data_IF_489003865682
#
_entry.id   IF_489003865682
#
_cell.length_a   1.000
_cell.length_b   1.000
_cell.length_c   1.000
_cell.angle_alpha   90.00
_cell.angle_beta   90.00
_cell.angle_gamma   90.00
#
_symmetry.space_group_name_H-M   'P 1'
#
loop_
_entity.id
_entity.type
_entity.pdbx_description
1 polymer ?
#
# COMPACT_ATOMS: atom_id res chain seq x y z
N UNK A 1 -7.07 -0.02 -11.78
CA UNK A 1 -7.06 0.16 -10.19
C UNK A 1 -8.65 0.20 -9.70
N UNK A 2 -9.64 0.44 -10.46
CA UNK A 2 -11.60 0.88 -10.01
C UNK A 2 -11.77 -0.59 -10.10
N UNK A 3 -11.33 -1.38 -11.13
CA UNK A 3 -11.91 -2.63 -11.44
C UNK A 3 -10.72 -3.89 -9.92
N UNK A 4 -10.14 -3.47 -10.07
CA UNK A 4 -9.01 -3.87 -8.91
C UNK A 4 -10.02 -3.98 -7.14
N UNK A 5 -10.29 -2.76 -6.95
CA UNK A 5 -11.34 -2.68 -5.97
C UNK A 5 -12.68 -3.16 -6.34
N UNK A 6 -13.50 -3.14 -7.07
CA UNK A 6 -14.59 -3.27 -7.38
C UNK A 6 -14.59 -5.43 -7.00
N UNK A 7 -13.22 -5.56 -7.95
CA UNK A 7 -13.17 -7.31 -7.39
C UNK A 7 -13.34 -7.88 -5.87
N UNK A 8 -12.42 -6.66 -5.07
CA UNK A 8 -12.23 -6.84 -4.09
C UNK A 8 -13.25 -6.34 -3.21
N UNK A 9 -14.98 -6.15 -3.38
CA UNK A 9 -15.59 -5.35 -3.13
C UNK A 9 -15.62 -3.97 -2.04
N UNK A 10 -14.91 -3.20 -2.78
CA UNK A 10 -14.75 -1.99 -2.31
C UNK A 10 -15.49 -1.20 -3.32
N UNK A 11 -16.30 -0.08 -2.20
CA UNK A 11 -17.56 0.64 -2.97
C UNK A 11 -16.64 2.00 -3.23
N UNK A 12 -16.41 3.22 -4.36
CA UNK A 12 -15.81 3.52 -4.51
C UNK A 12 -16.19 4.85 -3.30
N UNK A 13 -17.14 4.97 -3.09
CA UNK A 13 -17.45 6.16 -1.78
C UNK A 13 -17.32 5.75 -0.17
N UNK A 14 -17.02 4.35 -0.20
CA UNK A 14 -16.16 3.63 1.16
C UNK A 14 -14.29 3.84 1.19
N UNK A 15 -14.08 3.77 -0.01
CA UNK A 15 -12.92 4.11 -0.26
C UNK A 15 -12.10 5.36 -0.35
N UNK A 16 -13.08 6.57 -0.53
CA UNK A 16 -12.71 7.67 -0.49
C UNK A 16 -12.77 8.04 0.64
N UNK A 17 -14.01 7.98 1.85
CA UNK A 17 -14.18 7.95 2.67
C UNK A 17 -13.13 8.19 3.80
N UNK A 18 -12.75 6.85 3.22
CA UNK A 18 -11.61 5.84 4.12
C UNK A 18 -10.03 6.86 3.94
N UNK A 19 -9.99 7.50 3.16
CA UNK A 19 -8.51 8.17 2.49
C UNK A 19 -8.87 9.14 2.95
N UNK A 20 -9.67 10.24 2.64
CA UNK A 20 -10.30 11.41 2.69
C UNK A 20 -10.46 11.86 4.45
N UNK A 21 -10.44 10.92 5.22
CA UNK A 21 -10.58 11.13 6.47
C UNK A 21 -9.92 12.18 7.01
N UNK A 22 -9.60 12.52 9.12
CA UNK A 22 -9.24 13.26 8.91
C UNK A 22 -7.30 13.29 9.40
N UNK A 23 -7.35 12.30 9.71
CA UNK A 23 -5.77 12.05 10.06
C UNK A 23 -5.55 10.06 9.48
N UNK A 24 -4.37 10.31 9.32
CA UNK A 24 -3.63 9.11 8.62
C UNK A 24 -3.15 8.51 10.23
N UNK A 25 -2.79 6.72 10.50
CA UNK A 25 -2.24 6.03 11.86
C UNK A 25 -0.34 6.19 11.40
N UNK A 26 0.50 6.73 11.83
CA UNK A 26 1.52 6.46 11.32
C UNK A 26 2.21 4.93 11.94
N UNK A 27 2.39 4.23 10.92
CA UNK A 27 3.16 2.62 11.01
C UNK A 27 4.51 2.97 11.07
N UNK A 28 5.50 3.03 12.49
CA UNK A 28 7.22 2.52 12.13
C UNK A 28 7.27 1.81 11.70
N UNK A 29 7.95 1.16 10.46
CA UNK A 29 8.18 0.00 10.05
C UNK A 29 9.53 -0.01 10.02
N UNK A 30 10.40 -1.38 10.78
CA UNK A 30 11.44 -1.72 10.52
C UNK A 30 12.37 -1.81 9.66
N UNK A 31 11.42 -1.66 8.22
CA UNK A 31 11.67 -1.23 6.92
C UNK A 31 13.12 -0.23 6.82
N UNK A 32 14.09 -1.77 6.14
CA UNK A 32 15.33 -1.41 5.47
C UNK A 32 15.53 -0.14 4.35
N UNK A 33 14.25 -0.48 3.78
CA UNK A 33 14.25 0.81 2.44
C UNK A 33 13.53 2.02 2.98
N UNK A 34 13.70 2.56 4.06
CA UNK A 34 13.23 3.84 4.66
C UNK A 34 11.90 4.39 4.13
N UNK A 35 11.16 3.38 3.88
CA UNK A 35 9.91 3.29 3.18
C UNK A 35 9.10 4.14 4.36
N UNK A 36 7.88 4.97 4.44
CA UNK A 36 6.98 5.77 5.65
C UNK A 36 5.69 4.75 5.18
N UNK A 37 4.90 4.31 6.31
CA UNK A 37 3.72 3.46 6.08
C UNK A 37 2.85 3.96 6.97
N UNK A 38 1.60 4.20 6.63
CA UNK A 38 0.50 5.03 7.37
C UNK A 38 -0.69 3.76 7.13
N UNK A 39 -1.72 3.75 7.96
CA UNK A 39 -2.98 3.41 7.77
C UNK A 39 -3.82 4.20 8.11
N UNK A 40 -4.66 4.25 7.01
CA UNK A 40 -6.14 4.89 6.93
C UNK A 40 -6.75 4.98 8.74
N UNK A 41 -7.82 6.53 9.13
CA UNK A 41 -8.16 6.40 9.86
C UNK A 41 -8.90 5.01 10.83
N UNK A 42 -9.59 3.99 10.16
CA UNK A 42 -10.69 3.04 9.77
C UNK A 42 -9.38 1.54 9.69
N UNK A 43 -8.26 2.16 9.46
CA UNK A 43 -7.29 0.74 9.14
C UNK A 43 -7.70 -0.26 8.21
N UNK A 44 -8.96 0.07 6.76
CA UNK A 44 -8.79 -0.73 6.05
C UNK A 44 -7.62 -0.52 5.22
N UNK A 45 -7.09 0.45 4.79
CA UNK A 45 -5.86 0.46 4.02
C UNK A 45 -4.86 0.60 4.80
N UNK A 46 -3.44 0.05 4.22
CA UNK A 46 -2.37 0.65 4.34
C UNK A 46 -2.40 1.54 2.97
N UNK A 47 -0.98 2.37 3.53
CA UNK A 47 -0.13 3.54 2.33
C UNK A 47 0.76 3.50 2.72
N UNK A 48 1.45 3.39 1.92
CA UNK A 48 3.43 2.95 1.56
C UNK A 48 3.92 3.71 0.49
N UNK A 49 4.96 4.37 0.75
CA UNK A 49 6.00 5.39 0.33
C UNK A 49 6.08 4.65 -0.80
N UNK A 50 6.66 4.30 -2.11
CA UNK A 50 7.92 3.55 -2.99
C UNK A 50 8.63 4.45 -3.72
N UNK A 51 9.75 4.09 -4.12
CA UNK A 51 10.48 4.51 -5.22
C UNK A 51 9.97 4.60 -6.60
N UNK A 52 10.28 5.63 -7.72
CA UNK A 52 10.28 5.57 -8.76
C UNK A 52 10.21 4.31 -9.70
N UNK A 53 11.71 4.05 -9.55
CA UNK A 53 11.37 2.32 -9.81
C UNK A 53 10.63 1.14 -9.43
N UNK A 54 10.33 0.86 -8.25
CA UNK A 54 8.64 0.07 -7.83
C UNK A 54 7.45 0.79 -8.57
N UNK A 55 7.14 2.42 -8.42
CA UNK A 55 6.25 2.71 -9.19
C UNK A 55 5.67 2.24 -10.49
N UNK A 56 6.74 2.54 -11.16
CA UNK A 56 7.08 2.32 -12.68
C UNK A 56 7.19 0.32 -12.94
N UNK A 57 7.67 -0.33 -12.47
CA UNK A 57 7.24 -1.57 -12.32
C UNK A 57 6.08 -1.34 -12.15
N UNK A 58 5.64 -1.21 -10.96
CA UNK A 58 3.90 -1.92 -11.03
C UNK A 58 2.99 -1.48 -12.17
N UNK A 59 3.38 0.05 -12.71
CA UNK A 59 2.62 0.30 -13.79
C UNK A 59 2.84 -0.73 -15.18
N UNK A 60 4.43 -1.04 -15.34
CA UNK A 60 4.48 -2.35 -16.09
C UNK A 60 3.95 -3.69 -16.04
N UNK A 61 3.66 -4.44 -15.02
CA UNK A 61 3.01 -5.39 -14.61
C UNK A 61 1.43 -5.72 -14.74
N UNK A 62 0.80 -3.73 -13.95
CA UNK A 62 -0.53 -4.01 -13.59
C UNK A 62 -0.98 -4.88 -14.84
N UNK A 63 -1.44 -4.66 -16.04
CA UNK A 63 -2.38 -5.61 -16.60
C UNK A 63 -2.05 -7.01 -16.13
N UNK A 64 -1.22 -7.66 -16.11
CA UNK A 64 -0.98 -9.24 -15.77
C UNK A 64 -1.37 -9.35 -14.40
N UNK A 65 -0.57 -8.28 -13.26
CA UNK A 65 -1.54 -8.22 -12.07
C UNK A 65 -2.78 -8.52 -12.08
N UNK A 66 -3.58 -7.51 -12.26
CA UNK A 66 -5.11 -7.14 -12.56
C UNK A 66 -5.27 -8.71 -12.95
N UNK A 67 -5.09 -9.35 -14.34
CA UNK A 67 -5.52 -10.55 -14.47
C UNK A 67 -5.54 -11.85 -13.46
N UNK A 68 -4.11 -12.09 -12.98
CA UNK A 68 -4.03 -12.71 -11.90
C UNK A 68 -5.24 -12.57 -10.66
N UNK A 69 -5.14 -10.97 -10.15
CA UNK A 69 -6.78 -10.83 -9.18
C UNK A 69 -7.84 -11.52 -9.87
N UNK A 70 -7.97 -11.02 -10.70
CA UNK A 70 -9.09 -11.27 -11.85
C UNK A 70 -9.78 -12.82 -11.52
N UNK A 71 -8.54 -13.96 -12.34
CA UNK A 71 -8.66 -15.55 -11.86
C UNK A 71 -8.54 -15.93 -11.00
N UNK A 72 -7.86 -15.73 -10.25
CA UNK A 72 -7.31 -15.92 -8.19
C UNK A 72 -8.04 -14.82 -7.43
N UNK A 73 -9.27 -14.97 -7.30
CA UNK A 73 -9.70 -14.29 -5.86
C UNK A 73 -9.00 -14.59 -4.85
N UNK A 74 -8.46 -15.87 -4.58
CA UNK A 74 -8.04 -16.52 -3.01
C UNK A 74 -6.42 -16.39 -3.23
N UNK A 75 -5.93 -15.56 -3.88
CA UNK A 75 -4.49 -15.53 -4.37
C UNK A 75 -4.09 -14.39 -2.73
N UNK A 76 -2.72 -15.43 -2.24
CA UNK A 76 -2.08 -14.32 -1.42
C UNK A 76 -1.31 -12.80 -1.59
N UNK A 77 -1.47 -12.53 -2.66
CA UNK A 77 -0.76 -11.09 -3.20
C UNK A 77 -1.37 -10.44 -2.88
N UNK A 78 -0.61 -9.33 -2.18
CA UNK A 78 -1.29 -7.99 -1.46
C UNK A 78 -1.38 -7.60 -2.52
N UNK A 79 -3.22 -6.81 -2.29
CA UNK A 79 -4.04 -6.22 -3.29
C UNK A 79 -3.53 -4.71 -3.13
N UNK A 80 -3.14 -3.94 -4.36
CA UNK A 80 -3.30 -2.99 -4.41
C UNK A 80 -4.09 -1.94 -5.38
N UNK A 81 -4.70 -1.19 -4.66
CA UNK A 81 -6.14 -0.45 -4.70
C UNK A 81 -5.93 1.06 -5.44
N UNK A 82 -4.28 1.51 -5.33
CA UNK A 82 -3.97 2.40 -6.24
C UNK A 82 -2.74 2.69 -6.08
N UNK A 83 -2.24 3.39 -7.07
CA UNK A 83 -0.56 3.89 -6.97
C UNK A 83 -1.08 5.78 -7.31
N UNK A 84 -0.47 6.53 -6.24
CA UNK A 84 -0.60 7.69 -6.80
C UNK A 84 0.76 9.18 -6.52
N UNK A 85 1.01 9.62 -7.32
CA UNK A 85 2.25 10.69 -7.47
C UNK A 85 1.56 12.05 -6.48
N UNK A 86 2.49 12.50 -5.23
CA UNK A 86 1.95 13.64 -4.52
C UNK A 86 3.25 14.57 -5.26
N UNK A 87 2.65 15.63 -5.71
CA UNK A 87 4.09 16.96 -6.28
C UNK A 87 3.77 17.56 -4.85
N UNK A 88 4.89 17.82 -4.30
CA UNK A 88 4.74 19.33 -3.32
C UNK A 88 5.38 20.15 -3.65
N UNK A 89 4.96 21.42 -4.23
CA UNK A 89 5.51 22.88 -4.17
C UNK A 89 6.11 23.45 -3.07
N UNK A 90 7.32 22.93 -2.96
CA UNK A 90 7.83 23.83 -1.75
C UNK A 90 7.91 24.97 -2.47
N UNK A 91 7.81 26.38 -1.69
CA UNK A 91 8.20 27.80 -1.65
C UNK A 91 9.73 28.48 -1.95
N UNK A 92 10.41 27.07 -2.47
CA UNK A 92 12.10 27.72 -2.49
C UNK A 92 12.45 26.93 -3.44
N UNK A 93 13.10 27.79 -4.31
CA UNK A 93 13.80 27.44 -5.37
C UNK A 93 14.85 25.82 -5.36
N UNK A 94 14.60 25.63 -4.58
CA UNK A 94 15.51 23.59 -5.46
C UNK A 94 14.38 22.97 -5.06
N UNK A 95 13.99 22.28 -5.96
CA UNK A 95 13.20 21.25 -6.33
C UNK A 95 11.80 20.73 -5.98
N UNK A 96 10.90 20.31 -7.21
CA UNK A 96 9.84 19.84 -7.36
C UNK A 96 9.75 18.53 -6.11
N UNK A 97 9.84 18.66 -5.36
CA UNK A 97 9.28 16.50 -4.68
C UNK A 97 8.53 15.90 -5.19
N UNK A 98 8.55 15.02 -5.51
CA UNK A 98 7.50 13.58 -6.05
C UNK A 98 7.62 12.67 -5.74
N UNK A 99 6.48 12.26 -4.22
CA UNK A 99 6.45 11.50 -3.39
C UNK A 99 5.29 9.94 -4.33
N UNK A 100 5.76 9.02 -4.36
CA UNK A 100 4.68 7.82 -5.25
C UNK A 100 4.65 6.98 -3.74
N UNK A 101 3.07 6.92 -3.60
CA UNK A 101 2.33 5.90 -2.79
C UNK A 101 1.75 5.27 -3.17
N UNK A 102 1.69 3.58 -2.73
CA UNK A 102 0.26 3.21 -2.98
C UNK A 102 -0.71 3.68 -2.30
N UNK A 103 -1.71 2.76 -2.45
CA UNK A 103 -2.94 2.52 -1.39
C UNK A 103 -2.88 1.10 -1.41
N UNK A 104 -3.02 -0.27 -0.84
CA UNK A 104 -2.79 -1.53 -0.54
C UNK A 104 -3.54 -2.18 0.69
N UNK A 105 -4.01 -3.17 0.56
CA UNK A 105 -4.61 -3.82 1.46
C UNK A 105 -4.00 -3.79 3.14
N UNK A 106 -4.54 -3.56 3.97
CA UNK A 106 -4.26 -4.39 5.13
C UNK A 106 -4.26 -5.35 5.42
N UNK A 107 -3.41 -6.39 6.11
CA UNK A 107 -3.43 -7.48 5.97
C UNK A 107 -3.97 -7.91 7.29
N UNK A 108 -3.88 -7.21 8.77
CA UNK A 108 -3.93 -7.32 9.38
C UNK A 108 -5.09 -6.25 10.13
N UNK A 109 -6.06 -6.02 9.30
CA UNK A 109 -7.55 -5.93 9.44
C UNK A 109 -8.65 -6.54 9.96
N UNK A 110 -8.60 -6.90 11.40
CA UNK A 110 -9.66 -7.97 12.05
C UNK A 110 -9.47 -7.06 13.44
N UNK A 111 -10.48 -8.18 13.70
CA UNK A 111 -11.15 -7.40 15.02
C UNK A 111 -10.85 -8.51 16.37
N UNK A 112 -9.72 -9.13 15.80
CA UNK A 112 -8.95 -10.64 16.87
C UNK A 112 -7.67 -9.61 17.18
N UNK A 113 -7.19 -9.66 18.46
CA UNK A 113 -6.18 -9.46 18.49
C UNK A 113 -4.97 -10.48 18.26
N UNK A 114 -3.87 -9.60 17.57
CA UNK A 114 -2.56 -10.41 17.12
C UNK A 114 -1.53 -10.35 17.94
N UNK A 115 -1.32 -11.75 18.45
CA UNK A 115 -0.39 -12.00 19.77
C UNK A 115 1.11 -11.92 19.14
N UNK A 116 0.94 -12.10 17.12
CA UNK A 116 2.76 -12.38 17.24
C UNK A 116 2.43 -11.94 15.73
N UNK A 117 3.90 -11.53 14.92
CA UNK A 117 3.56 -11.11 13.69
C UNK A 117 5.20 -11.75 13.46
N UNK A 118 5.10 -12.22 11.79
CA UNK A 118 6.39 -12.84 11.22
C UNK A 118 6.39 -12.24 10.15
N UNK A 119 7.37 -11.95 9.86
CA UNK A 119 8.15 -11.48 8.22
C UNK A 119 9.02 -12.85 7.69
N UNK A 120 8.28 -14.06 7.29
CA UNK A 120 8.82 -15.16 6.84
C UNK A 120 10.03 -14.79 5.16
N UNK A 121 10.74 -15.19 5.22
CA UNK A 121 11.47 -15.02 3.68
C UNK A 121 11.94 -16.55 3.40
N UNK A 122 11.94 -17.14 4.27
CA UNK A 122 12.55 -18.67 3.67
C UNK A 122 13.98 -18.86 3.72
N UNK A 123 14.98 -17.66 3.49
CA UNK A 123 16.56 -17.51 3.74
C UNK A 123 17.03 -17.34 5.16
N UNK A 124 18.35 -18.12 5.51
CA UNK A 124 18.75 -18.06 6.80
C UNK A 124 19.48 -16.67 7.12
N UNK A 125 19.88 -15.95 5.96
CA UNK A 125 20.71 -14.99 6.18
C UNK A 125 19.94 -13.81 5.90
N UNK A 126 20.38 -13.07 6.74
CA UNK A 126 20.15 -11.63 7.18
C UNK A 126 18.39 -11.56 7.99
N UNK A 127 18.80 -12.73 8.70
CA UNK A 127 17.36 -12.98 9.63
C UNK A 127 17.52 -12.71 11.04
N UNK A 128 16.89 -11.37 11.81
CA UNK A 128 17.13 -11.10 13.14
C UNK A 128 15.79 -10.58 13.28
N UNK A 129 15.46 -10.47 14.57
CA UNK A 129 14.31 -10.13 14.96
C UNK A 129 14.65 -8.74 15.10
#
# INVERSE_FOLDING_TARGET
>A
FGSIRNLSGIHPEDYRHSLCGERYIEFNSNSKSGAIFYYSSDRQYMIKTIPDTEANQLRHILKRYHDHIRSYPKSLLSRVYGLYAIRLSTGSVSGRQVFNVIIMQNQFNTDHYIHSIFDLKGSVVGRAA
#
